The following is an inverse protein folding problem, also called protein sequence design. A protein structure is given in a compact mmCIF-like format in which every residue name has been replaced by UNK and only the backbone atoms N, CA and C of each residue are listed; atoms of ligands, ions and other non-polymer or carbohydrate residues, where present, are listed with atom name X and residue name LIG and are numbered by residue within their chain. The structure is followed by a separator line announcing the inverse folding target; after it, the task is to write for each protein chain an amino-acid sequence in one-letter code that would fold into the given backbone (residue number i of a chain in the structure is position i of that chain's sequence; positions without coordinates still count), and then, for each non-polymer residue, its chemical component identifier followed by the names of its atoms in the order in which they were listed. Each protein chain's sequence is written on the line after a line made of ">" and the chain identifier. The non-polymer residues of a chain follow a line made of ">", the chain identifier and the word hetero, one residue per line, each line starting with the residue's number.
data_IF_662204649312
#
_entry.id   IF_662204649312
#
_cell.length_a   1.000
_cell.length_b   1.000
_cell.length_c   1.000
_cell.angle_alpha   90.00
_cell.angle_beta   90.00
_cell.angle_gamma   90.00
#
_symmetry.space_group_name_H-M   'P 1'
#
loop_
_entity.id
_entity.type
_entity.pdbx_description
1 polymer ?
#
# COMPACT_ATOMS: atom_id res chain seq x y z
N UNK A 1 14.00 -18.06 26.46
CA UNK A 1 13.14 -18.18 25.99
C UNK A 1 12.72 -18.27 24.55
N UNK A 2 11.82 -19.08 24.15
CA UNK A 2 11.52 -19.12 22.72
C UNK A 2 10.38 -17.78 22.30
N UNK A 3 11.11 -16.78 21.59
CA UNK A 3 10.68 -15.45 21.45
C UNK A 3 9.00 -15.95 20.93
N UNK A 4 8.13 -15.26 21.10
CA UNK A 4 6.91 -15.34 20.56
C UNK A 4 6.58 -14.68 19.11
N UNK A 5 5.81 -15.87 18.40
CA UNK A 5 5.29 -14.65 17.16
C UNK A 5 3.89 -14.82 17.01
N UNK A 6 3.52 -14.14 16.03
CA UNK A 6 2.03 -14.13 15.58
C UNK A 6 2.18 -15.26 14.21
N UNK A 7 3.19 -15.66 13.46
CA UNK A 7 3.29 -15.92 12.57
C UNK A 7 4.70 -17.49 12.47
N UNK A 8 4.85 -18.39 12.10
CA UNK A 8 6.07 -18.92 12.56
C UNK A 8 6.58 -18.91 11.15
N UNK A 9 7.22 -17.80 10.99
CA UNK A 9 8.08 -17.54 9.41
C UNK A 9 9.43 -16.94 9.94
N UNK A 10 10.54 -17.21 9.18
CA UNK A 10 11.68 -17.16 9.28
C UNK A 10 12.18 -15.72 8.23
N UNK A 11 12.75 -14.35 8.40
CA UNK A 11 12.91 -13.28 7.45
C UNK A 11 13.92 -13.79 6.59
N UNK A 12 14.98 -14.90 6.68
CA UNK A 12 16.14 -15.12 5.90
C UNK A 12 15.60 -16.08 4.68
N UNK A 13 14.33 -16.89 4.91
CA UNK A 13 14.22 -17.36 4.24
C UNK A 13 12.66 -17.12 3.18
N UNK A 14 12.24 -15.75 3.57
CA UNK A 14 11.12 -15.53 2.98
C UNK A 14 11.05 -14.96 1.96
N UNK A 15 9.59 -15.52 1.23
CA UNK A 15 9.66 -15.20 -0.52
C UNK A 15 8.72 -14.19 -0.84
N UNK A 16 8.86 -13.11 -0.52
CA UNK A 16 7.77 -11.90 -0.95
C UNK A 16 7.13 -12.51 -1.73
N UNK A 17 5.30 -12.28 -2.00
CA UNK A 17 4.28 -12.72 -3.18
C UNK A 17 5.21 -12.18 -4.54
N UNK A 18 3.90 -12.13 -5.56
CA UNK A 18 4.05 -12.04 -6.88
C UNK A 18 3.50 -11.19 -7.05
N UNK A 19 2.92 -10.60 -6.31
CA UNK A 19 2.67 -9.21 -6.25
C UNK A 19 3.32 -7.91 -6.20
N UNK A 20 4.64 -8.50 -5.96
CA UNK A 20 5.82 -8.01 -5.59
C UNK A 20 7.09 -7.91 -6.33
N UNK A 21 6.86 -9.00 -7.59
CA UNK A 21 7.99 -9.25 -8.39
C UNK A 21 8.77 -7.99 -8.74
N UNK A 22 10.06 -8.77 -8.84
CA UNK A 22 10.80 -7.30 -9.44
C UNK A 22 10.54 -6.61 -10.71
N UNK A 23 9.84 -7.27 -11.61
CA UNK A 23 9.61 -7.44 -13.20
C UNK A 23 8.32 -6.55 -13.20
N UNK A 24 7.50 -6.14 -12.07
CA UNK A 24 6.37 -5.19 -12.02
C UNK A 24 6.50 -3.59 -12.39
N UNK A 25 5.44 -3.47 -13.23
CA UNK A 25 5.68 -1.69 -13.25
C UNK A 25 6.07 -0.77 -11.83
N UNK A 26 5.29 -1.34 -10.50
CA UNK A 26 5.57 -0.97 -9.37
C UNK A 26 5.64 -1.99 -8.52
N UNK A 27 6.80 -2.84 -8.22
CA UNK A 27 6.94 -3.68 -7.37
C UNK A 27 6.83 -3.52 -5.86
N UNK A 28 6.37 -2.12 -5.34
CA UNK A 28 6.14 -1.79 -4.09
C UNK A 28 4.83 -0.64 -4.26
N UNK A 29 3.76 -0.94 -3.93
CA UNK A 29 2.72 0.15 -4.08
C UNK A 29 2.84 0.90 -3.27
N UNK A 30 1.70 0.69 -1.56
CA UNK A 30 2.00 1.65 -0.32
C UNK A 30 1.92 0.96 0.95
N UNK A 31 2.95 0.99 1.67
CA UNK A 31 2.94 0.29 2.96
C UNK A 31 2.04 -0.67 3.60
N UNK A 32 0.72 0.13 3.40
CA UNK A 32 -0.41 -0.59 4.16
C UNK A 32 -0.98 -2.07 3.17
N UNK A 33 -1.06 -2.09 1.94
CA UNK A 33 -1.83 -2.40 1.38
C UNK A 33 -0.57 -3.88 0.91
N UNK A 34 0.83 -3.54 0.70
CA UNK A 34 1.52 -4.49 0.36
C UNK A 34 1.90 -5.71 1.55
N UNK A 35 1.81 -4.75 3.29
CA UNK A 35 1.89 -5.51 4.43
C UNK A 35 0.47 -6.27 4.14
N UNK A 36 -0.59 -6.12 3.57
CA UNK A 36 -1.27 -6.79 3.60
C UNK A 36 -1.82 -7.96 2.97
N UNK A 37 -1.12 -8.06 1.64
CA UNK A 37 -0.38 -8.82 0.64
C UNK A 37 0.23 -10.08 1.13
N UNK A 38 1.49 -9.35 1.96
CA UNK A 38 2.48 -9.99 2.64
C UNK A 38 1.72 -10.96 3.50
N UNK A 39 1.10 -10.68 4.38
CA UNK A 39 0.39 -11.32 5.52
C UNK A 39 -0.94 -12.19 4.97
N UNK A 40 -1.26 -12.21 4.07
CA UNK A 40 -2.35 -12.98 3.40
C UNK A 40 -1.71 -14.15 2.85
N UNK A 41 -0.62 -13.54 1.87
CA UNK A 41 0.46 -14.88 1.05
C UNK A 41 0.68 -15.35 2.59
N UNK A 42 1.26 -15.16 3.37
CA UNK A 42 2.23 -15.91 4.38
C UNK A 42 1.16 -17.15 4.92
N UNK A 43 -0.08 -16.50 4.80
CA UNK A 43 -1.60 -17.25 5.40
C UNK A 43 -1.84 -18.52 4.77
N UNK A 44 -1.66 -18.17 3.17
CA UNK A 44 -1.55 -19.25 2.23
C UNK A 44 -3.31 -18.34 1.46
N UNK A 45 -3.36 -17.73 1.69
CA UNK A 45 -4.58 -17.13 1.48
C UNK A 45 -4.51 -15.93 0.00
N UNK A 46 -5.52 -15.77 -0.66
CA UNK A 46 -5.21 -15.24 -1.95
C UNK A 46 -5.19 -13.31 -1.72
N UNK A 47 -4.34 -12.75 -1.94
CA UNK A 47 -4.50 -11.25 -1.52
C UNK A 47 -4.98 -10.83 -2.66
N UNK A 48 -4.97 -11.22 -3.96
CA UNK A 48 -6.07 -10.21 -5.28
C UNK A 48 -7.25 -10.23 -4.43
N UNK A 49 -7.85 -11.35 -3.91
CA UNK A 49 -9.40 -11.16 -3.99
C UNK A 49 -9.64 -10.01 -3.30
N UNK A 50 -9.01 -9.23 -2.04
CA UNK A 50 -9.24 -7.53 -1.57
C UNK A 50 -8.93 -6.42 -2.56
N UNK A 51 -8.74 -6.93 -3.89
CA UNK A 51 -7.82 -5.91 -4.47
C UNK A 51 -9.34 -4.86 -5.58
N UNK A 52 -10.19 -4.88 -5.03
CA UNK A 52 -11.72 -4.80 -5.81
C UNK A 52 -12.11 -3.23 -5.55
N UNK A 53 -11.80 -2.86 -4.27
CA UNK A 53 -10.94 -1.21 -3.66
C UNK A 53 -10.79 -0.64 -4.46
N UNK A 54 -9.27 -0.81 -5.25
CA UNK A 54 -8.87 0.04 -6.13
C UNK A 54 -9.66 0.92 -7.03
N UNK A 55 -10.71 0.25 -7.85
CA UNK A 55 -11.87 1.01 -8.24
C UNK A 55 -11.95 2.73 -8.11
N UNK A 56 -12.44 2.61 -6.57
CA UNK A 56 -12.67 3.69 -5.84
C UNK A 56 -11.27 5.30 -5.63
N UNK A 57 -10.15 4.87 -6.51
CA UNK A 57 -9.54 5.71 -6.05
C UNK A 57 -9.47 6.81 -6.79
N UNK A 58 -9.40 7.96 -6.77
CA UNK A 58 -10.37 9.36 -7.11
C UNK A 58 -8.93 10.68 -6.71
N UNK A 59 -9.36 12.17 -7.49
CA UNK A 59 -8.25 13.03 -7.53
C UNK A 59 -8.93 14.11 -6.24
N UNK A 60 -8.28 14.20 -5.07
CA UNK A 60 -8.42 14.93 -4.41
C UNK A 60 -8.57 17.01 -4.76
N UNK A 61 -8.11 16.82 -6.07
CA UNK A 61 -7.97 18.23 -6.46
C UNK A 61 -5.86 18.67 -5.95
N UNK A 62 -5.31 18.09 -5.53
CA UNK A 62 -3.98 17.91 -5.26
C UNK A 62 -2.69 16.62 -5.50
N UNK A 63 -3.87 15.97 -5.17
CA UNK A 63 -3.29 14.57 -4.95
C UNK A 63 -4.52 13.53 -5.27
N UNK A 64 -3.68 12.13 -5.30
CA UNK A 64 -4.97 10.94 -5.53
C UNK A 64 -4.83 10.24 -4.45
N UNK A 65 -6.29 10.05 -3.90
CA UNK A 65 -6.01 8.95 -2.59
C UNK A 65 -5.47 8.14 -2.64
N UNK A 66 -4.63 8.28 -1.41
CA UNK A 66 -3.94 6.80 -0.62
C UNK A 66 -4.84 5.95 -0.24
N UNK A 67 -4.78 4.54 -1.39
CA UNK A 67 -5.65 3.78 -1.37
C UNK A 67 -5.31 2.52 -0.33
N UNK A 68 -5.88 1.85 0.38
CA UNK A 68 -6.25 0.92 1.67
C UNK A 68 -6.93 0.29 1.61
N UNK A 69 -6.94 -1.17 1.47
CA UNK A 69 -8.25 -2.09 1.27
C UNK A 69 -9.28 -1.63 2.91
N UNK A 70 -10.43 -1.33 2.52
CA UNK A 70 -11.41 -1.36 3.57
C UNK A 70 -11.45 -2.54 5.10
N UNK A 71 -11.86 -1.98 6.03
CA UNK A 71 -11.37 -2.62 6.68
C UNK A 71 -12.42 -4.01 6.88
N UNK A 72 -13.75 -3.46 6.57
CA UNK A 72 -15.00 -4.54 6.25
C UNK A 72 -14.95 -4.98 5.11
N UNK A 73 -13.56 -5.15 4.10
CA UNK A 73 -13.56 -5.76 3.14
C UNK A 73 -12.64 -6.94 3.39
N UNK A 74 -11.58 -6.74 4.66
CA UNK A 74 -10.93 -7.45 5.41
C UNK A 74 -11.59 -9.21 5.95
N UNK A 75 -12.86 -8.19 6.28
CA UNK A 75 -13.89 -8.83 7.54
C UNK A 75 -14.32 -9.63 6.36
N UNK A 76 -15.29 -9.13 5.46
CA UNK A 76 -15.85 -9.82 4.42
C UNK A 76 -15.43 -10.69 3.73
N UNK A 77 -13.97 -10.93 3.25
CA UNK A 77 -13.24 -11.81 2.41
C UNK A 77 -12.97 -13.04 3.72
N UNK A 78 -12.36 -12.37 4.16
CA UNK A 78 -11.29 -13.35 5.05
C UNK A 78 -11.47 -13.29 6.86
N UNK A 79 -12.53 -13.21 7.27
CA UNK A 79 -12.49 -12.36 8.61
C UNK A 79 -11.92 -12.06 9.23
N UNK A 80 -10.58 -11.67 8.80
CA UNK A 80 -9.99 -10.65 9.48
C UNK A 80 -10.82 -9.26 10.05
N UNK A 81 -10.44 -9.27 11.51
CA UNK A 81 -11.15 -8.50 12.23
C UNK A 81 -10.00 -7.27 12.62
N UNK A 82 -9.77 -6.12 11.68
CA UNK A 82 -8.93 -4.94 12.72
C UNK A 82 -9.52 -3.53 13.17
N UNK A 83 -8.73 -3.58 14.33
CA UNK A 83 -9.35 -2.81 15.22
C UNK A 83 -8.41 -2.00 15.42
N UNK A 84 -8.20 -0.21 16.07
CA UNK A 84 -7.80 0.25 16.31
C UNK A 84 -7.14 0.30 18.07
N UNK A 85 -5.88 -0.21 18.12
CA UNK A 85 -5.13 -0.57 19.70
C UNK A 85 -4.97 1.10 20.33
N UNK A 86 -6.11 1.40 21.10
CA UNK A 86 -5.61 2.71 21.86
C UNK A 86 -4.49 2.12 23.14
N UNK A 87 -3.37 2.79 22.35
CA UNK A 87 -2.32 2.75 23.24
C UNK A 87 -2.27 3.96 24.49
N UNK A 88 -2.01 3.67 25.86
CA UNK A 88 -1.82 4.22 27.09
C UNK A 88 -0.62 4.34 27.82
N UNK A 89 0.07 3.08 27.93
CA UNK A 89 1.29 2.75 28.42
C UNK A 89 2.35 2.56 27.14
N UNK A 90 3.40 1.64 27.68
CA UNK A 90 4.38 1.56 26.20
C UNK A 90 3.78 0.64 25.60
N UNK A 91 4.30 1.16 24.30
CA UNK A 91 3.70 0.40 22.57
C UNK A 91 4.18 -1.38 23.06
N UNK A 92 5.30 -1.44 23.20
CA UNK A 92 5.81 -2.46 23.52
C UNK A 92 5.29 -3.31 24.01
N UNK A 93 4.28 -3.51 25.39
CA UNK A 93 3.81 -3.99 26.37
C UNK A 93 2.43 -4.28 25.88
N UNK A 94 1.87 -3.63 24.73
CA UNK A 94 0.37 -3.40 24.50
C UNK A 94 1.03 -4.93 23.38
N UNK A 95 1.92 -4.73 22.54
CA UNK A 95 2.32 -5.39 21.21
C UNK A 95 2.41 -6.76 21.85
N UNK A 96 3.09 -6.67 22.59
CA UNK A 96 3.84 -7.76 23.43
C UNK A 96 2.19 -8.69 24.07
N UNK A 97 1.66 -8.11 24.27
CA UNK A 97 0.18 -8.34 24.89
C UNK A 97 -1.15 -9.19 23.54
N UNK A 98 -0.70 -8.66 22.42
CA UNK A 98 -1.38 -8.75 21.31
C UNK A 98 -0.63 -10.73 20.89
N UNK A 99 0.37 -9.96 20.68
CA UNK A 99 1.71 -10.99 20.43
C UNK A 99 1.15 -12.73 20.48
N UNK A 100 0.77 -12.23 21.98
CA UNK A 100 0.54 -13.59 23.32
C UNK A 100 -0.30 -14.20 22.97
N UNK A 101 -1.14 -13.90 22.30
CA UNK A 101 -3.09 -13.78 21.76
C UNK A 101 -3.38 -13.93 20.26
N UNK A 102 -2.21 -13.89 19.94
CA UNK A 102 -1.59 -14.51 17.92
C UNK A 102 -2.71 -13.41 17.36
N UNK A 103 -2.61 -12.27 17.53
CA UNK A 103 -2.90 -10.64 16.89
C UNK A 103 -1.74 -9.84 16.32
N UNK A 104 -1.45 -9.90 14.92
CA UNK A 104 -0.62 -9.08 14.23
C UNK A 104 -0.77 -7.50 14.67
N UNK A 105 -0.14 -6.55 15.48
CA UNK A 105 -0.32 -5.28 15.73
C UNK A 105 0.25 -4.51 13.91
N UNK A 106 -0.36 -3.38 13.77
CA UNK A 106 -0.02 -2.62 12.61
C UNK A 106 0.31 -1.48 13.15
N UNK A 107 1.69 -0.89 13.08
CA UNK A 107 1.64 0.00 14.00
C UNK A 107 2.31 1.50 13.06
N UNK A 108 2.00 2.58 12.99
CA UNK A 108 2.81 3.82 12.53
C UNK A 108 3.93 4.40 13.22
N UNK A 109 4.89 3.95 12.05
CA UNK A 109 6.51 4.34 12.77
C UNK A 109 7.45 4.90 11.88
N UNK A 110 8.40 5.21 12.75
CA UNK A 110 9.22 6.33 11.72
C UNK A 110 10.20 5.19 10.76
N UNK A 111 10.21 5.42 9.58
CA UNK A 111 10.98 4.92 8.48
C UNK A 111 12.32 5.08 8.53
N UNK A 112 12.83 6.22 9.28
CA UNK A 112 13.95 6.81 9.56
C UNK A 112 15.28 5.58 10.34
N UNK A 113 14.39 4.83 11.22
CA UNK A 113 15.06 3.33 11.71
C UNK A 113 14.85 2.24 10.82
N UNK A 114 14.32 2.61 10.11
CA UNK A 114 13.44 0.89 9.03
C UNK A 114 14.55 0.52 8.63
N UNK A 115 15.57 -0.74 8.44
CA UNK A 115 16.59 -0.68 7.41
C UNK A 115 16.53 -1.54 6.40
N UNK A 116 15.05 -1.69 6.06
CA UNK A 116 14.53 -2.46 4.80
C UNK A 116 14.12 -1.19 3.88
N UNK A 117 14.43 -0.27 4.49
CA UNK A 117 14.26 0.95 2.97
C UNK A 117 15.45 1.55 2.75
N UNK A 118 16.47 1.03 3.02
CA UNK A 118 18.13 1.18 2.16
C UNK A 118 17.86 1.79 0.93
N UNK A 119 18.62 2.82 0.75
CA UNK A 119 18.47 3.08 -0.38
C UNK A 119 17.14 4.34 -0.62
N UNK A 120 16.34 4.14 -0.19
CA UNK A 120 15.03 5.04 0.04
C UNK A 120 15.08 6.34 1.20
N UNK A 121 15.35 5.81 2.15
CA UNK A 121 14.90 6.91 3.89
C UNK A 121 15.30 6.46 4.40
N UNK A 122 16.17 5.48 4.86
CA UNK A 122 16.73 4.75 6.16
C UNK A 122 18.39 5.63 6.19
N UNK A 123 17.71 6.29 7.94
CA UNK A 123 18.92 7.10 7.91
C UNK A 123 19.17 8.32 7.24
N UNK A 124 17.91 8.89 6.20
CA UNK A 124 18.16 9.93 5.46
C UNK A 124 17.18 10.66 6.23
N UNK A 125 16.18 10.52 6.24
CA UNK A 125 14.76 11.08 6.02
C UNK A 125 13.64 10.52 7.23
N UNK A 126 12.87 11.68 7.88
CA UNK A 126 12.03 10.94 9.02
C UNK A 126 10.90 11.02 7.85
N UNK A 127 10.08 9.45 7.87
CA UNK A 127 9.25 8.93 7.35
C UNK A 127 7.80 8.12 8.04
N UNK A 128 6.46 8.81 7.52
CA UNK A 128 5.39 7.70 8.14
C UNK A 128 5.24 6.93 7.51
N UNK A 129 5.35 4.98 8.39
CA UNK A 129 5.09 4.04 7.63
C UNK A 129 4.36 2.97 8.57
N UNK A 130 3.43 2.15 8.02
CA UNK A 130 2.97 1.34 8.91
C UNK A 130 3.80 -0.53 9.04
N UNK A 131 3.69 -0.45 9.98
CA UNK A 131 4.70 -2.26 10.02
C UNK A 131 3.46 -2.80 10.39
N UNK A 132 3.79 -4.45 10.39
CA UNK A 132 2.80 -5.43 10.50
C UNK A 132 3.87 -6.13 12.05
N UNK A 133 3.90 -6.02 13.51
CA UNK A 133 4.67 -6.94 14.29
C UNK A 133 4.54 -7.93 14.63
N UNK A 134 5.39 -9.00 13.77
CA UNK A 134 5.28 -10.49 13.66
C UNK A 134 5.71 -11.51 15.51
N UNK A 135 6.98 -10.13 15.54
CA UNK A 135 7.72 -11.05 16.50
C UNK A 135 8.29 -9.37 17.75
N UNK A 136 8.41 -9.76 18.95
CA UNK A 136 9.18 -8.68 19.66
C UNK A 136 9.95 -9.30 20.70
N UNK A 137 11.25 -9.55 20.60
CA UNK A 137 12.10 -9.81 21.94
C UNK A 137 12.82 -8.81 22.98
N UNK A 138 12.24 -7.95 23.93
CA UNK A 138 12.65 -6.36 24.59
C UNK A 138 13.94 -7.08 24.60
N UNK A 139 13.98 -8.30 25.30
CA UNK A 139 15.60 -8.29 26.08
C UNK A 139 17.20 -8.51 25.10
N UNK A 140 17.17 -8.52 23.93
CA UNK A 140 17.61 -8.48 22.93
C UNK A 140 17.75 -7.32 22.25
N UNK A 141 16.07 -6.74 22.14
CA UNK A 141 15.72 -5.66 21.38
C UNK A 141 16.14 -5.69 20.41
N UNK A 142 15.14 -6.69 19.32
CA UNK A 142 14.98 -7.21 18.62
C UNK A 142 13.70 -7.33 17.88
N UNK A 143 13.03 -6.92 16.66
CA UNK A 143 12.12 -6.98 15.99
C UNK A 143 11.75 -7.78 14.64
N UNK A 144 11.06 -8.78 14.90
CA UNK A 144 10.68 -9.07 13.05
C UNK A 144 9.09 -8.39 12.72
N UNK A 145 9.04 -8.42 11.34
CA UNK A 145 7.83 -6.87 11.25
C UNK A 145 7.78 -7.30 9.39
N UNK A 146 6.46 -7.54 9.15
CA UNK A 146 5.98 -6.84 7.74
C UNK A 146 6.23 -5.70 7.54
N UNK A 147 6.55 -5.09 6.18
CA UNK A 147 6.80 -3.75 5.52
C UNK A 147 7.00 -4.14 4.30
N UNK A 148 5.89 -3.12 3.33
CA UNK A 148 6.13 -2.91 2.21
C UNK A 148 6.48 -4.46 1.74
N UNK A 149 6.65 -4.91 0.52
CA UNK A 149 6.71 -6.45 0.03
C UNK A 149 7.35 -7.06 0.70
N UNK A 150 7.72 -7.13 1.93
CA UNK A 150 8.14 -7.99 2.87
C UNK A 150 8.95 -8.35 4.22
N UNK A 151 9.49 -9.49 4.71
CA UNK A 151 9.30 -10.05 6.03
C UNK A 151 10.59 -9.61 6.43
N UNK A 152 10.86 -8.45 7.33
CA UNK A 152 11.96 -8.21 7.74
C UNK A 152 12.68 -8.29 9.32
N UNK A 153 13.67 -7.77 9.67
CA UNK A 153 14.26 -8.08 11.38
C UNK A 153 15.01 -6.30 11.31
N UNK A 154 14.50 -6.00 12.56
CA UNK A 154 15.75 -4.92 12.97
C UNK A 154 15.82 -5.22 14.57
N UNK A 155 16.98 -4.54 14.58
CA UNK A 155 17.24 -4.79 16.20
C UNK A 155 18.52 -3.59 16.21
N UNK A 156 18.92 -3.67 17.51
CA UNK A 156 20.09 -2.17 18.41
C UNK A 156 19.86 -1.03 18.43
N UNK A 157 20.24 -0.44 17.80
CA UNK A 157 20.12 1.04 17.65
C UNK A 157 18.71 1.58 16.65
N UNK A 158 18.46 0.52 15.58
CA UNK A 158 17.30 0.80 15.20
C UNK A 158 16.12 0.68 15.75
N UNK A 159 15.98 -0.26 16.64
CA UNK A 159 14.94 -0.77 17.25
C UNK A 159 14.50 0.29 18.54
N UNK A 160 15.70 1.13 19.56
CA UNK A 160 15.63 1.92 20.33
C UNK A 160 15.07 3.34 19.92
N UNK A 161 15.57 3.79 18.51
CA UNK A 161 15.03 5.03 17.97
C UNK A 161 13.64 4.35 17.70
N UNK A 162 13.23 3.53 17.45
CA UNK A 162 11.77 3.36 16.49
C UNK A 162 10.67 3.44 17.45
N UNK A 163 11.38 2.66 18.97
CA UNK A 163 10.37 2.69 20.40
C UNK A 163 10.83 3.94 21.08
N UNK A 164 12.13 4.83 20.44
CA UNK A 164 11.85 6.41 21.23
C UNK A 164 12.68 5.94 22.25
N UNK A 165 13.52 5.21 22.67
CA UNK A 165 14.09 5.01 23.88
C UNK A 165 15.33 5.79 24.08
N UNK A 166 16.18 6.25 23.18
CA UNK A 166 17.15 7.36 22.73
C UNK A 166 16.59 8.76 23.01
N UNK A 167 15.08 8.96 23.26
CA UNK A 167 14.44 10.11 23.93
C UNK A 167 15.41 10.91 24.90
N UNK A 168 15.56 11.77 25.26
CA UNK A 168 16.04 12.92 25.93
C UNK A 168 14.67 12.81 27.61
N UNK A 169 15.72 12.63 29.07
CA UNK A 169 14.30 12.56 30.04
C UNK A 169 13.66 13.32 29.76
N UNK A 170 12.66 13.04 30.42
CA UNK A 170 11.28 14.33 30.60
C UNK A 170 10.63 14.59 28.94
N UNK A 171 10.88 13.96 27.73
CA UNK A 171 10.62 14.28 26.57
C UNK A 171 9.08 13.54 26.83
N UNK A 172 8.27 13.95 26.38
CA UNK A 172 6.79 13.49 26.08
C UNK A 172 6.30 12.68 25.17
N UNK A 173 6.35 11.48 25.62
CA UNK A 173 6.44 10.16 24.51
C UNK A 173 5.03 10.63 23.45
N UNK A 174 5.15 10.27 22.16
CA UNK A 174 4.30 10.04 20.86
C UNK A 174 4.03 8.96 20.60
N UNK A 175 2.88 8.86 21.03
CA UNK A 175 2.30 7.27 20.73
C UNK A 175 1.72 7.19 19.55
N UNK A 176 2.25 6.03 18.99
CA UNK A 176 2.24 6.18 17.68
C UNK A 176 0.00 5.53 17.04
N UNK A 177 0.07 5.66 16.48
CA UNK A 177 -1.30 4.88 15.55
C UNK A 177 -0.76 3.55 15.24
N UNK A 178 -1.83 2.86 16.17
CA UNK A 178 -1.66 1.79 16.33
C UNK A 178 -3.36 0.78 16.08
N UNK A 179 -3.37 -0.45 14.95
CA UNK A 179 -4.54 -1.22 14.62
C UNK A 179 -4.01 -2.65 15.39
N UNK A 180 -5.02 -3.64 16.10
CA UNK A 180 -4.00 -4.77 16.04
C UNK A 180 -5.34 -5.85 14.89
N UNK A 181 -5.27 -6.88 14.46
CA UNK A 181 -5.38 -7.76 13.73
C UNK A 181 -5.89 -8.93 14.42
N UNK A 182 -7.43 -9.52 14.45
CA UNK A 182 -7.37 -10.96 14.99
C UNK A 182 -8.16 -11.65 13.30
N UNK A 183 -7.01 -12.89 13.66
CA UNK A 183 -7.24 -13.85 12.80
C UNK A 183 -8.42 -14.66 12.76
N UNK A 184 -9.18 -14.95 11.94
CA UNK A 184 -10.20 -16.08 12.33
C UNK A 184 -9.81 -17.89 12.30
N UNK A 185 -9.99 -18.28 12.99
CA UNK A 185 -9.79 -19.63 13.78
C UNK A 185 -9.46 -21.05 12.18
N UNK A 186 -10.73 -21.16 11.63
CA UNK A 186 -10.61 -21.37 10.64
C UNK A 186 -10.06 -20.49 9.08
N UNK A 187 -9.40 -21.32 8.38
CA UNK A 187 -9.41 -20.99 7.02
C UNK A 187 -10.60 -20.68 6.33
N UNK A 188 -10.55 -19.06 5.57
CA UNK A 188 -11.67 -18.88 4.16
C UNK A 188 -11.41 -19.97 3.38
N UNK A 189 -12.81 -20.49 2.61
CA UNK A 189 -12.71 -21.60 1.62
C UNK A 189 -12.44 -20.68 0.45
N UNK A 190 -12.26 -20.90 -0.57
CA UNK A 190 -11.75 -20.09 -1.74
C UNK A 190 -13.34 -20.23 -2.26
N UNK A 191 -13.70 -20.64 -2.03
CA UNK A 191 -15.40 -20.16 -2.79
C UNK A 191 -15.94 -18.80 -2.51
N UNK A 192 -15.89 -18.64 -1.09
CA UNK A 192 -16.12 -17.94 -0.46
C UNK A 192 -15.60 -16.53 -0.85
N UNK A 193 -14.44 -16.83 -0.87
CA UNK A 193 -13.13 -15.41 -1.30
C UNK A 193 -13.74 -15.20 -2.77
N UNK A 194 -14.20 -16.55 -3.62
CA UNK A 194 -14.50 -15.70 -5.01
C UNK A 194 -15.96 -14.98 -5.30
N UNK A 195 -16.92 -15.65 -4.75
CA UNK A 195 -18.26 -15.11 -4.57
C UNK A 195 -18.30 -13.75 -3.91
N UNK A 196 -17.51 -13.64 -2.70
CA UNK A 196 -17.14 -12.58 -1.93
C UNK A 196 -16.47 -11.18 -2.62
N UNK A 197 -15.59 -11.63 -3.40
CA UNK A 197 -14.55 -10.72 -4.61
C UNK A 197 -15.81 -10.41 -5.41
N UNK A 198 -16.17 -11.00 -5.70
CA UNK A 198 -17.54 -10.75 -6.71
C UNK A 198 -18.56 -9.78 -6.52
N UNK A 199 -18.40 -9.77 -5.23
CA UNK A 199 -19.79 -9.10 -4.84
C UNK A 199 -19.09 -7.52 -4.38
N UNK A 200 -17.73 -7.75 -3.92
CA UNK A 200 -16.89 -6.62 -3.48
C UNK A 200 -17.02 -5.63 -4.50
N UNK A 201 -16.54 -6.44 -5.99
CA UNK A 201 -16.25 -5.52 -7.40
C UNK A 201 -17.57 -4.77 -7.13
N UNK A 202 -18.64 -5.70 -7.61
CA UNK A 202 -20.02 -4.52 -7.77
C UNK A 202 -20.23 -3.34 -6.74
N UNK A 203 -19.86 -3.74 -5.64
CA UNK A 203 -19.75 -2.38 -4.48
C UNK A 203 -19.35 -1.43 -4.68
N UNK A 204 -17.63 -1.57 -5.21
CA UNK A 204 -17.05 -0.82 -5.06
C UNK A 204 -17.45 0.27 -6.00
N UNK A 205 -17.53 -0.60 -7.83
CA UNK A 205 -17.86 0.03 -8.78
C UNK A 205 -19.12 0.66 -8.51
N UNK A 206 -19.87 0.90 -7.64
CA UNK A 206 -20.76 1.58 -7.53
C UNK A 206 -20.57 2.60 -6.80
N UNK A 207 -19.29 2.86 -6.22
CA UNK A 207 -18.39 4.47 -5.36
C UNK A 207 -17.22 4.51 -6.16
N UNK A 208 -17.23 4.04 -7.48
CA UNK A 208 -16.07 4.64 -7.97
C UNK A 208 -16.68 6.23 -8.09
N UNK A 209 -15.58 6.96 -8.72
CA UNK A 209 -15.50 8.48 -8.81
C UNK A 209 -16.56 8.36 -9.94
N UNK A 210 -17.43 9.35 -9.83
CA UNK A 210 -18.51 9.92 -10.80
C UNK A 210 -17.91 10.61 -11.80
N UNK A 211 -17.05 11.42 -11.90
CA UNK A 211 -16.28 12.15 -12.45
C UNK A 211 -15.09 11.90 -12.81
N UNK A 212 -14.37 11.53 -13.90
CA UNK A 212 -13.13 11.36 -14.49
C UNK A 212 -11.78 11.75 -13.57
N UNK A 213 -11.29 10.94 -12.91
CA UNK A 213 -9.87 11.70 -11.64
C UNK A 213 -9.06 11.89 -13.05
N UNK A 214 -8.52 11.54 -13.75
CA UNK A 214 -7.56 11.66 -14.49
C UNK A 214 -7.72 12.73 -15.33
N UNK A 215 -8.84 13.90 -15.54
CA UNK A 215 -9.61 15.03 -16.35
C UNK A 215 -9.09 15.80 -15.45
N UNK A 216 -9.84 15.66 -13.94
CA UNK A 216 -9.97 16.32 -12.74
C UNK A 216 -7.96 16.78 -12.79
N UNK A 217 -7.03 15.27 -12.50
CA UNK A 217 -5.49 16.17 -12.47
C UNK A 217 -5.23 16.60 -14.22
N UNK A 218 -5.22 16.32 -14.90
CA UNK A 218 -4.71 16.61 -16.15
C UNK A 218 -5.18 18.14 -16.21
N UNK A 219 -6.01 18.56 -15.46
CA UNK A 219 -6.57 20.81 -15.36
C UNK A 219 -5.22 21.08 -14.32
N UNK A 220 -4.91 20.58 -13.81
CA UNK A 220 -4.23 21.13 -12.65
C UNK A 220 -2.84 20.85 -12.53
N UNK A 221 -2.21 19.34 -13.38
CA UNK A 221 -0.68 18.89 -13.40
C UNK A 221 -0.01 20.01 -14.49
N UNK A 222 -0.18 21.02 -15.14
CA UNK A 222 0.69 21.90 -15.85
C UNK A 222 1.13 22.86 -14.93
N UNK A 223 0.31 23.49 -13.97
CA UNK A 223 0.76 24.23 -12.72
C UNK A 223 1.20 23.89 -11.64
N UNK A 224 0.95 22.62 -10.98
CA UNK A 224 1.36 21.66 -10.30
C UNK A 224 3.04 21.52 -10.60
N UNK A 225 3.14 21.41 -12.20
CA UNK A 225 4.66 20.54 -12.13
C UNK A 225 5.48 22.08 -12.26
N UNK A 226 5.23 23.37 -13.10
CA UNK A 226 5.76 24.03 -12.72
C UNK A 226 5.67 24.54 -10.99
N UNK A 227 5.31 24.23 -10.48
CA UNK A 227 5.22 24.40 -9.14
C UNK A 227 6.31 23.50 -8.44
N UNK A 228 6.26 22.76 -8.94
CA UNK A 228 7.30 21.48 -8.32
C UNK A 228 8.62 21.61 -8.66
N UNK A 229 9.42 22.47 -10.34
CA UNK A 229 9.97 22.25 -10.44
C UNK A 229 11.37 23.92 -9.83
N UNK A 230 10.48 24.37 -9.29
CA UNK A 230 10.64 26.11 -8.13
C UNK A 230 11.14 25.44 -6.61
N UNK A 231 11.18 23.65 -6.37
CA UNK A 231 11.58 23.70 -5.38
C UNK A 231 12.42 22.15 -5.25
N UNK A 232 13.57 21.84 -4.12
CA UNK A 232 14.53 21.01 -4.16
C UNK A 232 14.09 19.35 -4.91
N UNK A 233 14.67 19.16 -5.50
CA UNK A 233 14.92 17.81 -6.11
C UNK A 233 14.04 16.94 -5.14
N UNK A 234 14.26 16.74 -3.61
CA UNK A 234 13.33 15.61 -2.83
C UNK A 234 11.87 15.26 -2.87
N UNK A 235 11.72 17.08 -3.32
CA UNK A 235 9.89 17.31 -3.39
C UNK A 235 9.22 16.35 -4.25
N UNK A 236 10.07 16.40 -5.27
CA UNK A 236 9.61 15.75 -6.79
C UNK A 236 9.78 14.48 -6.22
N UNK A 237 10.12 13.99 -5.35
CA UNK A 237 9.82 11.97 -4.98
C UNK A 237 8.33 12.67 -4.25
N UNK A 238 7.91 12.98 -3.36
CA UNK A 238 7.01 13.39 -2.41
C UNK A 238 5.92 13.60 -3.50
N UNK A 239 6.10 14.75 -4.78
CA UNK A 239 4.67 14.62 -5.38
C UNK A 239 4.44 13.74 -5.81
N UNK A 240 5.63 12.98 -6.45
CA UNK A 240 5.43 11.86 -7.98
C UNK A 240 4.79 10.49 -6.62
N UNK A 241 5.05 10.27 -5.59
CA UNK A 241 4.40 9.22 -4.69
C UNK A 241 3.05 9.67 -4.66
N UNK A 242 2.43 10.67 -4.42
CA UNK A 242 1.14 11.31 -4.15
C UNK A 242 0.67 11.64 -5.05
N UNK A 243 1.02 11.38 -7.03
CA UNK A 243 0.52 11.78 -7.83
C UNK A 243 0.29 9.95 -8.49
N UNK A 244 1.64 10.38 -9.38
CA UNK A 244 1.31 9.56 -10.77
C UNK A 244 1.92 7.67 -9.74
N UNK A 245 3.20 7.91 -8.62
CA UNK A 245 2.58 6.21 -8.10
C UNK A 245 1.41 5.95 -7.50
N UNK A 246 0.73 6.75 -7.43
CA UNK A 246 -0.80 6.44 -6.14
C UNK A 246 -1.18 5.54 -7.42
N UNK A 247 -1.67 6.36 -8.61
CA UNK A 247 -2.43 5.65 -9.29
C UNK A 247 -1.68 4.42 -10.28
N UNK A 248 -0.82 4.56 -10.85
CA UNK A 248 -0.04 3.87 -11.04
C UNK A 248 0.25 2.23 -10.49
N UNK A 249 0.39 2.14 -9.31
CA UNK A 249 0.42 0.97 -8.40
C UNK A 249 -0.87 0.71 -8.48
N UNK A 250 -1.64 1.78 -8.05
CA UNK A 250 -3.29 0.79 -8.08
C UNK A 250 -4.14 0.32 -9.24
N UNK A 251 -3.60 0.90 -10.45
CA UNK A 251 -4.20 0.44 -11.22
C UNK A 251 -3.45 -1.13 -11.79
N UNK A 252 -2.42 -1.27 -11.48
CA UNK A 252 -1.69 -2.77 -11.95
C UNK A 252 -1.98 -3.75 -11.04
N UNK A 253 -2.78 -3.14 -9.30
CA UNK A 253 -3.23 -3.47 -8.78
C UNK A 253 -4.71 -4.35 -9.02
N UNK A 254 -5.61 -3.12 -9.79
CA UNK A 254 -6.73 -3.74 -10.69
C UNK A 254 -6.35 -4.80 -11.58
N UNK A 255 -5.80 -4.59 -12.36
CA UNK A 255 -5.43 -5.63 -13.22
C UNK A 255 -5.04 -6.95 -12.65
N UNK A 256 -4.19 -7.06 -11.35
CA UNK A 256 -4.13 -8.44 -10.96
C UNK A 256 -5.41 -8.95 -10.36
N UNK A 257 -6.35 -8.24 -9.57
CA UNK A 257 -7.56 -8.61 -9.37
C UNK A 257 -8.66 -9.22 -10.36
N UNK A 258 -8.60 -8.35 -11.66
CA UNK A 258 -9.79 -8.77 -12.68
C UNK A 258 -8.81 -10.17 -13.50
N UNK A 259 -7.85 -10.12 -13.36
CA UNK A 259 -7.13 -11.48 -13.87
C UNK A 259 -7.30 -12.29 -13.05
N UNK A 260 -7.24 -12.21 -11.36
CA UNK A 260 -8.03 -13.53 -10.75
C UNK A 260 -8.80 -14.16 -10.56
N UNK A 261 -10.24 -12.53 -10.75
CA UNK A 261 -11.74 -13.01 -10.52
C UNK A 261 -12.43 -13.91 -11.68
N UNK A 262 -11.74 -13.48 -12.81
CA UNK A 262 -12.42 -13.38 -14.11
C UNK A 262 -11.17 -14.05 -15.44
N UNK A 263 -10.06 -13.50 -14.91
CA UNK A 263 -9.00 -13.89 -16.16
C UNK A 263 -9.35 -12.85 -17.40
N UNK A 264 -8.80 -13.65 -18.64
CA UNK A 264 -8.31 -12.47 -19.59
C UNK A 264 -9.80 -13.16 -20.42
N UNK A 265 -10.15 -14.14 -20.25
CA UNK A 265 -11.92 -14.16 -20.78
C UNK A 265 -13.03 -13.71 -20.43
N UNK A 266 -13.31 -13.00 -19.32
CA UNK A 266 -13.89 -11.89 -18.91
C UNK A 266 -13.37 -10.74 -19.03
N UNK A 267 -12.31 -10.41 -18.22
CA UNK A 267 -11.72 -8.91 -18.21
C UNK A 267 -10.99 -8.56 -19.20
N UNK A 268 -10.24 -9.03 -20.22
CA UNK A 268 -9.23 -9.04 -20.87
C UNK A 268 -9.01 -7.79 -21.43
N UNK A 269 -10.02 -7.31 -22.14
CA UNK A 269 -10.10 -5.64 -22.05
C UNK A 269 -9.85 -4.26 -21.00
N UNK A 270 -10.34 -4.68 -20.14
CA UNK A 270 -10.61 -3.98 -18.79
C UNK A 270 -8.63 -4.20 -17.82
N UNK A 271 -8.37 -5.51 -17.74
CA UNK A 271 -6.92 -5.69 -17.54
C UNK A 271 -6.13 -4.79 -18.60
N UNK A 272 -6.55 -4.96 -20.25
CA UNK A 272 -5.32 -3.98 -20.75
C UNK A 272 -5.51 -2.64 -20.58
N UNK A 273 -6.80 -1.99 -20.05
CA UNK A 273 -6.86 -0.64 -19.87
C UNK A 273 -6.29 -0.08 -18.35
N UNK A 274 -6.69 -1.23 -17.26
CA UNK A 274 -6.05 -0.85 -16.13
C UNK A 274 -4.51 -0.96 -15.90
N UNK A 275 -3.63 -1.45 -17.50
CA UNK A 275 -2.57 -2.13 -17.38
C UNK A 275 -2.02 -0.40 -18.12
N UNK A 276 -3.07 -0.18 -19.27
CA UNK A 276 -2.31 1.43 -19.51
C UNK A 276 -2.11 2.34 -19.27
N UNK A 277 -3.39 2.23 -17.91
CA UNK A 277 -2.97 3.28 -17.03
C UNK A 277 -1.65 3.32 -16.06
N UNK A 278 -1.91 1.96 -16.01
CA UNK A 278 -0.21 2.05 -15.02
C UNK A 278 1.06 2.29 -15.84
N UNK A 279 1.09 1.81 -17.10
CA UNK A 279 2.19 2.49 -17.90
C UNK A 279 2.56 3.62 -18.15
N UNK A 280 1.03 4.73 -18.37
CA UNK A 280 1.26 5.96 -18.34
C UNK A 280 1.59 6.14 -17.02
N UNK A 281 1.11 5.67 -16.08
CA UNK A 281 1.81 6.48 -14.52
C UNK A 281 3.03 6.47 -14.64
N UNK A 282 3.87 5.75 -14.87
CA UNK A 282 5.29 5.28 -15.28
C UNK A 282 5.99 5.92 -16.42
N UNK A 283 5.53 6.45 -17.33
CA UNK A 283 5.88 7.47 -18.12
C UNK A 283 5.82 8.65 -18.14
N UNK A 284 4.72 8.84 -17.64
CA UNK A 284 4.38 10.23 -17.31
C UNK A 284 5.47 10.90 -16.18
N UNK A 285 5.97 10.13 -15.05
CA UNK A 285 6.68 9.94 -14.20
C UNK A 285 8.31 9.97 -14.60
N UNK A 286 8.65 9.73 -15.72
CA UNK A 286 10.10 9.76 -15.74
C UNK A 286 10.18 11.11 -17.09
N UNK A 287 9.16 11.51 -17.58
CA UNK A 287 8.57 12.99 -18.38
C UNK A 287 8.95 13.88 -17.75
N UNK A 288 7.93 13.91 -15.89
CA UNK A 288 8.14 14.85 -15.11
C UNK A 288 9.45 14.64 -14.36
N UNK A 289 10.22 13.83 -14.31
CA UNK A 289 11.85 13.58 -13.66
C UNK A 289 12.29 14.56 -14.64
N UNK A 290 12.31 14.65 -16.17
CA UNK A 290 12.74 14.82 -17.21
C UNK A 290 12.98 16.60 -17.04
N UNK A 291 11.45 16.52 -16.65
CA UNK A 291 10.83 18.20 -17.22
C UNK A 291 11.70 19.56 -15.99
N UNK A 292 11.61 18.68 -15.13
CA UNK A 292 11.65 19.40 -13.50
C UNK A 292 13.73 19.86 -14.04
N UNK A 293 14.15 18.85 -14.20
CA UNK A 293 15.68 18.65 -14.00
C UNK A 293 16.15 19.49 -15.25
N UNK A 294 15.37 19.59 -16.66
CA UNK A 294 15.10 20.53 -17.71
C UNK A 294 14.85 21.43 -17.82
N UNK A 295 13.95 22.05 -17.02
CA UNK A 295 13.01 23.37 -17.00
C UNK A 295 12.10 23.53 -17.97
N UNK A 296 11.88 22.19 -18.63
CA UNK A 296 11.07 22.58 -20.02
C UNK A 296 9.78 21.66 -19.65
N UNK A 297 8.48 21.95 -19.90
CA UNK A 297 7.33 21.27 -19.07
C UNK A 297 6.40 21.28 -20.31
N UNK A 298 6.52 21.66 -21.59
CA UNK A 298 5.08 21.89 -22.78
C UNK A 298 4.80 20.29 -23.15
N UNK A 299 6.32 18.95 -23.02
CA UNK A 299 5.69 17.93 -23.08
C UNK A 299 4.26 16.96 -22.09
N UNK A 300 4.02 18.07 -20.96
CA UNK A 300 3.79 17.16 -19.83
C UNK A 300 2.43 18.35 -20.36
N UNK A 301 1.83 18.90 -20.89
CA UNK A 301 0.23 19.53 -21.05
C UNK A 301 -0.59 18.12 -20.98
N UNK A 302 0.04 17.63 -21.82
CA UNK A 302 -1.34 16.88 -22.80
C UNK A 302 -0.50 15.08 -22.52
N UNK A 303 -0.20 14.81 -21.33
CA UNK A 303 0.61 13.52 -20.90
C UNK A 303 -0.03 12.84 -20.27
N UNK A 304 -1.48 13.35 -19.47
CA UNK A 304 -2.66 12.55 -18.78
C UNK A 304 -3.88 12.40 -19.57
N UNK A 305 -3.83 12.81 -21.02
CA UNK A 305 -4.54 12.80 -21.76
C UNK A 305 -5.17 11.80 -22.54
N UNK A 306 -4.13 10.62 -22.50
CA UNK A 306 -4.42 9.46 -22.42
C UNK A 306 -4.95 8.49 -21.57
N UNK A 307 -4.50 8.71 -20.02
CA UNK A 307 -5.25 8.26 -19.03
C UNK A 307 -6.50 8.26 -18.49
N UNK A 308 -7.15 9.76 -19.14
CA UNK A 308 -8.73 10.15 -19.31
C UNK A 308 -9.50 8.99 -20.24
N UNK A 309 -9.29 8.93 -21.81
CA UNK A 309 -9.54 7.50 -22.30
C UNK A 309 -9.42 6.23 -21.73
N UNK A 310 -8.28 5.88 -21.21
CA UNK A 310 -8.32 4.39 -20.56
C UNK A 310 -9.00 4.09 -19.56
N UNK A 311 -9.48 5.24 -18.54
CA UNK A 311 -10.47 5.07 -17.38
C UNK A 311 -11.48 4.66 -18.27
N UNK A 312 -12.08 5.58 -18.96
CA UNK A 312 -13.45 6.15 -19.03
C UNK A 312 -13.72 4.30 -20.36
N UNK A 313 -12.86 3.81 -20.59
CA UNK A 313 -13.30 2.41 -21.70
C UNK A 313 -12.83 1.34 -20.22
N UNK A 314 -11.98 1.36 -19.89
CA UNK A 314 -12.36 0.94 -18.30
C UNK A 314 -13.43 0.57 -17.38
N UNK A 315 -14.38 2.02 -17.48
CA UNK A 315 -15.00 1.72 -16.14
C UNK A 315 -16.84 1.36 -17.13
N UNK A 316 -16.86 1.74 -18.48
CA UNK A 316 -17.31 1.27 -19.75
C UNK A 316 -17.56 -0.15 -19.57
N UNK A 317 -16.39 -0.70 -19.85
CA UNK A 317 -15.91 -2.28 -20.20
C UNK A 317 -16.73 -3.29 -19.27
N UNK A 318 -16.41 -2.66 -17.36
CA UNK A 318 -16.62 -3.10 -16.19
C UNK A 318 -18.38 -3.34 -16.19
N UNK A 319 -18.59 -1.82 -16.47
CA UNK A 319 -20.29 -1.83 -16.10
C UNK A 319 -21.14 -2.67 -17.40
N UNK A 320 -20.37 -3.10 -18.27
CA UNK A 320 -20.91 -3.74 -19.15
C UNK A 320 -21.18 -5.84 -18.59
N UNK A 321 -20.20 -5.71 -17.51
CA UNK A 321 -19.71 -7.23 -17.42
C UNK A 321 -19.97 -7.58 -16.40
N UNK A 322 -20.23 -6.37 -15.36
CA UNK A 322 -20.64 -6.40 -13.43
C UNK A 322 -21.71 -5.94 -13.33
N UNK A 323 -22.73 -4.72 -14.02
CA UNK A 323 -23.96 -4.56 -13.85
C UNK A 323 -25.25 -5.85 -14.32
#
# INVERSE_FOLDING_TARGET
>A
MTVQSVLPLDPSAYTPHALHAAERMWPETNCYVDLWIEVLSALGIAPEAMLGFTLTQDFEGDQFTFFKVPLEDLEALYGIKVTELAIFDSVEAHIREQIARGRLCLVEMDSFYMPDTRGVGYRQEHGKTTVGINSLDLENRRMDYFHNGGFFSLDGADFDGLFQHNAPDGWPPFLPYTEFAKFPAERVEDNHLRGTAERLLRFHFARRPSENPFAGFANVFPQQVEAVAERDFSYFHKYAFNTLRQFGANFELLASHLLWLGGDKRFGDEIAQALRLSELAKTVQFQLARAVTRKKFEPLKTAIDPAIDAWDRLMAGLSSKIE
#
